data_IF_424847771403
#
_entry.id   IF_424847771403
#
_cell.length_a   1.000
_cell.length_b   1.000
_cell.length_c   1.000
_cell.angle_alpha   90.00
_cell.angle_beta   90.00
_cell.angle_gamma   90.00
#
_symmetry.space_group_name_H-M   'P 1'
#
loop_
_entity.id
_entity.type
_entity.pdbx_description
1 polymer ?
#
# COMPACT_ATOMS: atom_id res chain seq x y z
N UNK A 1 -0.14 -26.09 -1.16
CA UNK A 1 1.20 -26.84 -1.29
C UNK A 1 1.32 -27.32 -2.52
N UNK A 2 0.16 -27.65 -3.80
CA UNK A 2 0.27 -28.07 -5.16
C UNK A 2 0.56 -26.49 -5.72
N UNK A 3 0.10 -25.17 -5.57
CA UNK A 3 0.35 -24.09 -5.98
C UNK A 3 1.76 -23.71 -5.90
N UNK A 4 2.41 -23.98 -4.51
CA UNK A 4 3.96 -23.74 -4.34
C UNK A 4 4.73 -24.56 -4.89
N UNK A 5 4.67 -25.81 -5.45
CA UNK A 5 5.17 -26.93 -5.90
C UNK A 5 5.21 -26.63 -7.48
N UNK A 6 4.09 -25.87 -8.05
CA UNK A 6 4.01 -25.68 -9.62
C UNK A 6 4.85 -24.21 -9.61
N UNK A 7 4.78 -23.50 -9.13
CA UNK A 7 5.75 -22.33 -8.34
C UNK A 7 7.49 -22.89 -8.74
N UNK A 8 7.50 -23.67 -8.09
CA UNK A 8 8.62 -24.41 -7.66
C UNK A 8 9.07 -25.02 -9.07
N UNK A 9 8.27 -25.40 -9.77
CA UNK A 9 8.39 -26.45 -10.98
C UNK A 9 9.20 -25.07 -12.18
N UNK A 10 8.02 -23.73 -11.91
CA UNK A 10 8.39 -22.89 -13.26
C UNK A 10 9.67 -22.30 -12.82
N UNK A 11 10.48 -22.37 -11.82
CA UNK A 11 11.90 -21.93 -11.43
C UNK A 11 11.92 -20.82 -10.46
N UNK A 12 10.58 -20.70 -9.12
CA UNK A 12 10.83 -19.21 -8.22
C UNK A 12 11.15 -20.67 -7.37
N UNK A 13 12.24 -19.75 -7.02
CA UNK A 13 12.85 -20.30 -5.10
C UNK A 13 12.80 -19.39 -4.20
N UNK A 14 12.50 -18.01 -3.99
CA UNK A 14 11.94 -17.49 -3.56
C UNK A 14 10.34 -17.32 -3.35
N UNK A 15 9.85 -16.98 -2.51
CA UNK A 15 8.23 -17.23 -2.62
C UNK A 15 8.03 -16.24 -1.79
N UNK A 16 6.86 -15.44 -1.83
CA UNK A 16 6.73 -14.67 -0.81
C UNK A 16 4.90 -15.02 -0.71
N UNK A 17 4.14 -14.94 0.54
CA UNK A 17 2.92 -14.97 0.68
C UNK A 17 3.00 -14.23 2.15
N UNK A 18 1.55 -13.03 1.35
CA UNK A 18 0.65 -11.91 2.27
C UNK A 18 -0.66 -12.93 2.56
N UNK A 19 -0.05 -12.58 4.24
CA UNK A 19 -1.49 -13.51 4.78
C UNK A 19 -2.35 -12.36 5.99
N UNK A 20 -3.72 -12.52 6.04
CA UNK A 20 -3.73 -12.10 7.49
C UNK A 20 -3.02 -12.48 8.47
N UNK A 21 -3.08 -11.82 9.88
CA UNK A 21 -2.45 -12.19 11.52
C UNK A 21 -3.26 -13.14 12.12
N UNK A 22 -4.78 -13.51 11.75
CA UNK A 22 -5.42 -14.88 11.58
C UNK A 22 -5.21 -15.72 11.47
N UNK A 23 -4.17 -15.90 10.49
CA UNK A 23 -3.39 -17.30 9.62
C UNK A 23 -1.60 -17.69 10.52
N UNK A 24 -1.78 -16.72 11.45
CA UNK A 24 0.05 -16.66 12.19
C UNK A 24 0.63 -18.22 12.45
N UNK A 25 -1.03 -19.22 13.01
CA UNK A 25 -0.51 -20.49 13.41
C UNK A 25 0.26 -21.11 12.31
N UNK A 26 -0.36 -21.04 11.34
CA UNK A 26 0.02 -21.78 9.96
C UNK A 26 1.70 -21.81 9.03
N UNK A 27 2.24 -20.59 9.46
CA UNK A 27 3.43 -19.80 8.97
C UNK A 27 4.46 -21.39 8.86
N UNK A 28 5.21 -21.96 10.30
CA UNK A 28 5.79 -22.32 10.32
C UNK A 28 5.05 -24.02 9.34
N UNK A 29 4.05 -24.27 9.94
CA UNK A 29 3.79 -25.42 8.66
C UNK A 29 4.03 -25.49 7.32
N UNK A 30 3.07 -24.17 6.75
CA UNK A 30 3.39 -24.31 5.41
C UNK A 30 5.55 -24.63 4.90
N UNK A 31 5.98 -23.25 5.79
CA UNK A 31 7.62 -23.29 5.24
C UNK A 31 8.05 -24.87 6.00
N UNK A 32 7.89 -25.90 6.54
CA UNK A 32 8.38 -26.93 6.59
C UNK A 32 7.35 -27.78 5.37
N UNK A 33 6.68 -27.83 5.05
CA UNK A 33 6.06 -28.02 3.95
C UNK A 33 6.57 -27.98 2.60
N UNK A 34 6.79 -27.08 2.66
CA UNK A 34 7.30 -26.14 1.09
C UNK A 34 9.06 -27.12 1.43
N UNK A 35 9.66 -26.84 2.23
CA UNK A 35 10.95 -27.13 2.58
C UNK A 35 10.77 -28.75 1.73
N UNK A 36 10.16 -29.85 2.97
CA UNK A 36 9.77 -30.90 2.24
C UNK A 36 9.26 -31.37 0.71
N UNK A 37 8.89 -30.69 0.17
CA UNK A 37 8.36 -30.63 -1.21
C UNK A 37 9.49 -30.15 -2.19
N UNK A 38 10.28 -29.48 -2.07
CA UNK A 38 11.59 -28.94 -2.83
C UNK A 38 13.06 -29.51 -2.28
N UNK A 39 12.85 -30.20 -1.08
CA UNK A 39 14.45 -31.01 -1.07
C UNK A 39 14.99 -30.02 0.09
N UNK A 40 14.55 -28.43 0.45
CA UNK A 40 15.22 -27.34 0.92
C UNK A 40 15.84 -26.34 -0.18
N UNK A 41 15.32 -26.94 -1.51
CA UNK A 41 15.46 -26.18 -2.73
C UNK A 41 14.87 -24.40 -2.91
N UNK A 42 13.50 -24.37 -1.80
CA UNK A 42 13.07 -23.34 -2.19
C UNK A 42 12.50 -22.52 -0.52
N UNK A 43 12.60 -21.25 -0.42
CA UNK A 43 12.34 -20.64 0.34
C UNK A 43 11.13 -20.44 0.34
N UNK A 44 10.38 -19.57 1.45
CA UNK A 44 9.05 -19.39 1.40
C UNK A 44 8.65 -18.37 2.68
N UNK A 45 8.99 -17.06 2.09
CA UNK A 45 9.04 -15.70 3.31
C UNK A 45 7.03 -15.46 3.63
N UNK A 46 6.43 -15.20 4.61
CA UNK A 46 5.45 -15.34 5.09
C UNK A 46 4.58 -13.55 5.71
N UNK A 47 4.77 -12.58 5.02
CA UNK A 47 4.14 -11.64 5.67
C UNK A 47 2.72 -11.58 6.51
N UNK A 48 2.73 -11.44 7.59
CA UNK A 48 1.86 -11.37 8.12
C UNK A 48 1.04 -9.90 8.09
N UNK A 49 -0.01 -9.45 7.95
CA UNK A 49 -0.63 -8.05 8.17
C UNK A 49 -1.94 -7.94 9.21
N UNK A 50 -1.51 -7.26 9.97
CA UNK A 50 -2.50 -6.99 11.31
C UNK A 50 -3.72 -6.10 10.02
N UNK A 51 -4.98 -6.72 10.70
CA UNK A 51 -6.42 -6.30 10.23
C UNK A 51 -6.38 -4.38 10.04
N UNK A 52 -7.12 -3.94 9.64
CA UNK A 52 -7.96 -2.61 9.09
C UNK A 52 -8.84 -2.69 9.60
N UNK A 53 -9.36 -2.00 10.39
CA UNK A 53 -10.67 -1.11 10.87
C UNK A 53 -11.11 -0.12 10.13
N UNK A 54 -12.26 0.07 9.71
CA UNK A 54 -12.56 0.94 8.92
C UNK A 54 -13.38 1.93 10.39
N UNK A 55 -13.39 2.99 10.07
CA UNK A 55 -13.87 4.28 10.40
C UNK A 55 -14.63 5.26 10.11
N UNK A 56 -15.79 6.12 10.06
CA UNK A 56 -16.15 7.39 9.22
C UNK A 56 -16.80 8.33 10.39
N UNK A 57 -15.59 9.28 10.73
CA UNK A 57 -15.62 10.28 11.79
C UNK A 57 -15.46 9.75 13.26
N UNK A 58 -15.07 8.88 13.48
CA UNK A 58 -14.51 8.83 14.48
C UNK A 58 -15.09 7.17 14.76
N UNK A 59 -16.63 6.90 14.42
CA UNK A 59 -17.30 5.96 14.12
C UNK A 59 -16.92 4.45 13.65
N UNK A 60 -17.10 3.59 14.12
CA UNK A 60 -16.74 2.50 13.36
C UNK A 60 -17.82 1.88 12.75
N UNK A 61 -17.07 1.42 11.32
CA UNK A 61 -18.27 1.20 10.01
C UNK A 61 -18.67 -0.37 10.72
N UNK A 62 -19.80 -0.27 10.41
CA UNK A 62 -20.28 -1.93 10.94
C UNK A 62 -20.58 -2.99 9.65
N UNK A 63 -20.04 -3.71 9.44
CA UNK A 63 -19.85 -4.54 8.61
C UNK A 63 -20.22 -5.73 8.99
N UNK A 64 -20.97 -6.80 8.29
CA UNK A 64 -21.69 -7.86 8.13
C UNK A 64 -21.71 -8.80 6.96
N UNK A 65 -21.24 -9.72 6.67
CA UNK A 65 -21.54 -10.71 5.57
C UNK A 65 -22.78 -11.37 5.71
N UNK A 66 -23.28 -11.38 6.84
CA UNK A 66 -24.66 -12.40 6.91
C UNK A 66 -25.77 -11.55 6.52
N UNK A 67 -25.53 -9.64 6.45
CA UNK A 67 -26.52 -8.65 6.26
C UNK A 67 -26.28 -8.63 5.15
N UNK A 68 -25.10 -8.30 4.35
CA UNK A 68 -24.72 -7.73 3.34
C UNK A 68 -24.17 -6.88 3.21
N UNK A 69 -24.00 -6.00 4.35
CA UNK A 69 -23.31 -5.29 4.35
C UNK A 69 -21.72 -5.08 4.65
N UNK A 70 -20.78 -5.11 3.62
CA UNK A 70 -19.52 -5.20 3.64
C UNK A 70 -18.95 -3.97 2.47
N UNK A 71 -17.99 -3.59 3.06
CA UNK A 71 -17.30 -2.37 2.42
C UNK A 71 -16.27 -3.31 1.39
N UNK A 72 -16.19 -3.19 0.34
CA UNK A 72 -15.05 -3.52 -0.66
C UNK A 72 -13.78 -2.48 -0.61
N UNK A 73 -12.41 -3.15 -1.56
CA UNK A 73 -11.46 -2.46 -1.71
C UNK A 73 -11.89 -1.54 -2.37
N UNK A 74 -12.81 -1.59 -3.53
CA UNK A 74 -12.97 -0.62 -4.45
C UNK A 74 -14.00 0.27 -3.67
N UNK A 75 -15.20 0.28 -2.78
CA UNK A 75 -15.87 1.60 -2.52
C UNK A 75 -14.97 2.03 -1.91
N UNK A 76 -13.91 1.86 -0.96
CA UNK A 76 -12.67 2.76 -0.18
C UNK A 76 -11.92 3.42 -1.45
N UNK A 77 -11.56 2.79 -2.24
CA UNK A 77 -10.88 3.63 -3.85
C UNK A 77 -11.45 4.16 -3.98
N UNK A 78 -12.58 4.42 -4.41
CA UNK A 78 -13.60 5.05 -5.43
C UNK A 78 -13.82 5.80 -4.20
N UNK A 79 -13.85 6.01 -3.18
CA UNK A 79 -14.17 7.05 -2.09
C UNK A 79 -13.58 7.94 -1.48
N UNK A 80 -12.09 7.39 -1.73
CA UNK A 80 -10.72 8.21 -1.00
C UNK A 80 -9.81 8.33 -1.74
N UNK A 81 -9.94 7.90 -2.94
CA UNK A 81 -8.88 7.69 -3.83
C UNK A 81 -7.83 6.59 -3.96
N UNK A 82 -7.22 6.06 -4.95
CA UNK A 82 -6.27 5.20 -4.66
C UNK A 82 -4.56 5.65 -3.93
N UNK A 83 -4.34 7.02 -4.23
CA UNK A 83 -3.22 7.53 -3.36
C UNK A 83 -3.26 7.70 -1.94
N UNK A 84 -4.48 7.55 -1.29
CA UNK A 84 -4.96 8.12 0.19
C UNK A 84 -4.54 6.85 0.47
N UNK A 85 -5.55 5.47 -0.57
CA UNK A 85 -5.60 4.50 0.00
C UNK A 85 -4.13 3.52 0.19
N UNK A 86 -3.24 3.52 -0.67
CA UNK A 86 -1.89 3.13 -1.26
C UNK A 86 -0.91 3.87 0.20
N UNK A 87 -0.93 5.06 0.31
CA UNK A 87 -0.32 5.80 1.35
C UNK A 87 -0.50 4.99 2.71
N UNK A 88 -1.78 5.36 3.01
CA UNK A 88 -2.13 4.51 4.55
C UNK A 88 -2.23 3.53 4.77
N UNK A 89 -2.35 2.37 3.44
CA UNK A 89 -1.59 0.77 3.94
C UNK A 89 -0.46 1.09 4.16
N UNK A 90 0.76 1.77 3.28
CA UNK A 90 2.00 1.82 3.55
C UNK A 90 2.84 2.44 4.74
N UNK A 91 1.53 3.57 4.89
CA UNK A 91 2.29 4.41 6.56
C UNK A 91 2.54 3.90 7.85
N UNK A 92 1.81 2.29 8.03
CA UNK A 92 2.09 1.97 9.18
C UNK A 92 2.84 0.05 8.71
N UNK A 93 3.84 -0.24 9.25
CA UNK A 93 4.07 -1.72 9.59
C UNK A 93 3.34 -2.22 9.36
N UNK A 94 3.30 -3.60 8.36
CA UNK A 94 2.07 -4.61 7.96
C UNK A 94 1.70 -5.22 9.54
N UNK A 95 2.56 -5.18 10.81
CA UNK A 95 2.32 -6.11 11.99
C UNK A 95 1.75 -5.36 13.06
N UNK A 96 1.48 -3.91 12.77
CA UNK A 96 0.82 -3.28 13.48
C UNK A 96 -0.56 -3.06 12.71
N UNK A 97 -1.61 -3.19 13.84
CA UNK A 97 -3.14 -2.31 13.44
C UNK A 97 -3.42 -0.97 12.70
N UNK A 98 -4.13 -0.56 11.88
CA UNK A 98 -4.40 0.61 11.40
C UNK A 98 -5.84 0.69 11.16
N UNK A 99 -6.38 1.90 12.21
CA UNK A 99 -7.34 2.57 11.77
C UNK A 99 -7.85 3.50 11.06
N UNK A 100 -8.77 3.16 9.70
CA UNK A 100 -8.83 3.88 8.55
C UNK A 100 -9.86 4.65 8.73
N UNK A 101 -9.92 5.93 9.05
CA UNK A 101 -10.90 6.74 8.87
C UNK A 101 -11.30 7.67 7.45
N UNK A 102 -12.27 7.08 6.48
CA UNK A 102 -12.65 7.74 5.70
C UNK A 102 -12.74 9.36 5.43
N UNK A 103 -13.35 10.13 6.67
CA UNK A 103 -13.28 11.01 6.70
C UNK A 103 -11.83 12.02 6.69
N UNK A 104 -10.96 10.95 7.47
CA UNK A 104 -9.75 11.86 8.40
C UNK A 104 -8.68 12.01 7.62
N UNK A 105 -8.89 10.81 6.00
CA UNK A 105 -7.49 10.55 5.08
C UNK A 105 -7.73 11.22 4.01
N UNK A 106 -9.41 11.95 3.86
CA UNK A 106 -9.19 13.33 3.04
C UNK A 106 -9.46 14.83 3.31
N UNK A 107 -9.31 14.67 4.47
CA UNK A 107 -9.06 16.03 5.38
C UNK A 107 -7.43 16.97 4.66
N UNK A 108 -7.63 18.17 4.32
CA UNK A 108 -6.78 19.18 3.93
C UNK A 108 -6.35 19.68 5.48
N UNK A 109 -5.51 18.45 6.14
CA UNK A 109 -5.17 19.29 7.50
C UNK A 109 -3.38 18.19 7.58
N UNK A 110 -3.09 19.46 8.78
CA UNK A 110 -1.64 18.95 9.12
C UNK A 110 -1.58 17.79 9.65
N UNK A 111 -3.03 17.58 10.34
CA UNK A 111 -2.45 16.08 10.81
C UNK A 111 -2.67 14.87 9.68
N UNK A 112 -3.16 14.88 8.80
CA UNK A 112 -3.57 13.93 7.64
C UNK A 112 -1.85 13.77 7.07
N UNK A 113 -1.48 12.68 7.44
CA UNK A 113 -0.32 11.96 6.75
C UNK A 113 -0.13 12.28 4.97
N UNK A 114 -1.14 11.58 4.10
CA UNK A 114 -1.45 11.84 2.67
C UNK A 114 -1.03 13.15 2.65
N UNK A 115 -2.26 14.11 3.07
CA UNK A 115 -2.04 15.76 3.17
C UNK A 115 -0.61 16.21 2.85
N UNK A 116 0.00 16.25 3.86
CA UNK A 116 1.10 16.52 4.79
C UNK A 116 2.07 16.32 3.15
N UNK A 117 2.43 14.81 2.99
CA UNK A 117 3.41 14.38 2.58
C UNK A 117 2.89 14.86 0.40
N UNK A 118 1.86 14.48 0.12
CA UNK A 118 1.26 15.16 -1.02
C UNK A 118 1.74 16.79 -1.43
N UNK A 119 1.18 17.65 -0.35
CA UNK A 119 1.96 19.40 -0.12
C UNK A 119 3.24 18.95 0.16
N UNK A 120 4.17 18.76 0.60
CA UNK A 120 5.78 18.73 0.60
C UNK A 120 6.10 18.59 -0.59
N UNK A 121 5.48 17.11 -1.57
CA UNK A 121 5.64 16.98 -2.64
C UNK A 121 5.53 18.08 -3.88
N UNK A 122 4.49 18.66 -3.67
CA UNK A 122 4.33 19.95 -4.40
C UNK A 122 4.91 20.75 -4.34
N UNK A 123 5.34 21.45 -2.95
CA UNK A 123 6.33 22.48 -2.90
C UNK A 123 7.50 22.37 -3.04
N UNK A 124 8.01 21.11 -2.90
CA UNK A 124 9.19 20.30 -3.25
C UNK A 124 9.55 20.83 -5.13
N UNK A 125 8.57 20.28 -5.66
CA UNK A 125 8.46 20.37 -7.30
C UNK A 125 8.41 21.90 -7.60
N UNK A 126 7.56 22.38 -7.11
CA UNK A 126 7.24 24.28 -7.03
C UNK A 126 8.69 24.74 -7.29
N UNK A 127 9.72 24.00 -6.67
CA UNK A 127 10.55 24.90 -6.09
C UNK A 127 12.08 24.53 -7.26
N UNK A 128 12.56 23.07 -7.71
CA UNK A 128 12.53 22.72 -8.46
C UNK A 128 12.40 23.59 -9.88
N UNK A 129 10.69 23.32 -10.15
CA UNK A 129 10.57 24.77 -11.73
C UNK A 129 11.02 25.52 -11.68
N UNK A 130 11.05 26.56 -10.39
CA UNK A 130 11.23 27.73 -10.39
C UNK A 130 12.64 27.71 -10.81
N UNK A 131 14.09 27.09 -9.87
CA UNK A 131 14.72 27.04 -10.18
C UNK A 131 15.29 26.64 -11.74
N UNK A 132 14.73 25.86 -12.15
CA UNK A 132 14.97 25.59 -13.78
C UNK A 132 14.73 26.56 -14.63
N UNK A 133 13.81 27.44 -13.94
CA UNK A 133 13.13 29.03 -14.66
C UNK A 133 14.35 29.94 -14.82
N UNK A 134 15.17 30.06 -13.10
CA UNK A 134 15.81 31.27 -13.30
C UNK A 134 17.19 30.64 -13.98
N UNK A 135 17.43 29.39 -13.49
CA UNK A 135 18.89 28.73 -13.78
C UNK A 135 18.46 27.56 -15.12
N UNK A 136 18.62 28.31 -16.40
CA UNK A 136 18.22 27.47 -17.52
C UNK A 136 19.57 26.35 -17.70
N UNK A 137 20.42 26.23 -17.68
CA UNK A 137 21.92 25.21 -17.38
C UNK A 137 22.25 24.55 -16.55
N UNK A 138 21.16 24.59 -15.23
CA UNK A 138 21.50 23.67 -14.43
C UNK A 138 20.61 22.75 -14.63
N UNK A 139 21.66 21.65 -14.70
CA UNK A 139 21.14 20.18 -14.21
C UNK A 139 21.00 19.79 -12.74
N UNK A 140 19.73 19.43 -12.40
CA UNK A 140 19.64 19.06 -11.11
C UNK A 140 19.23 17.63 -10.84
N UNK A 141 20.05 16.60 -11.86
CA UNK A 141 19.79 15.48 -12.05
C UNK A 141 18.59 14.88 -11.25
N UNK A 142 17.95 15.22 -11.32
CA UNK A 142 16.66 15.04 -10.93
C UNK A 142 15.72 14.62 -12.17
N UNK A 143 15.09 13.57 -12.36
CA UNK A 143 14.55 12.88 -13.11
C UNK A 143 12.88 13.42 -13.43
N UNK A 144 12.32 14.76 -14.67
CA UNK A 144 11.49 15.32 -14.56
C UNK A 144 10.19 14.84 -14.10
N UNK A 145 10.12 13.64 -14.86
CA UNK A 145 8.67 12.52 -14.89
C UNK A 145 8.39 11.88 -13.27
N UNK A 146 9.66 12.06 -12.73
CA UNK A 146 9.36 11.57 -11.24
C UNK A 146 8.69 12.01 -10.49
N UNK A 147 8.67 13.45 -10.78
CA UNK A 147 7.32 14.34 -9.92
C UNK A 147 6.27 14.53 -10.40
N UNK A 148 5.85 14.53 -11.98
CA UNK A 148 4.98 14.61 -13.26
C UNK A 148 3.80 13.45 -12.11
N UNK A 149 4.11 12.16 -12.00
CA UNK A 149 3.56 11.30 -11.75
C UNK A 149 2.80 11.06 -10.73
N UNK A 150 3.59 12.17 -9.20
CA UNK A 150 2.85 12.36 -8.08
C UNK A 150 1.27 13.06 -7.83
N UNK A 151 2.35 14.53 -8.85
CA UNK A 151 1.32 15.78 -8.79
C UNK A 151 0.23 15.16 -9.69
N UNK A 152 -0.08 14.72 -10.44
CA UNK A 152 -1.05 14.23 -11.52
C UNK A 152 -1.79 13.34 -10.68
N UNK A 153 -0.88 12.42 -9.40
CA UNK A 153 -2.53 11.36 -9.39
C UNK A 153 -2.75 11.81 -7.69
N UNK A 154 -2.20 12.91 -7.42
CA UNK A 154 -2.73 13.71 -6.57
C UNK A 154 -4.01 14.81 -6.69
N UNK A 155 -4.01 14.72 -8.54
CA UNK A 155 -4.91 15.77 -8.46
C UNK A 155 -6.11 15.30 -9.26
N UNK A 156 -6.12 13.76 -9.35
CA UNK A 156 -7.29 13.20 -9.64
C UNK A 156 -7.34 12.60 -11.06
N UNK A 157 -5.39 13.04 -11.46
CA UNK A 157 -5.67 12.73 -12.83
C UNK A 157 -4.73 10.93 -13.02
N UNK A 158 -5.61 10.27 -13.55
CA UNK A 158 -5.71 8.99 -13.39
C UNK A 158 -4.42 7.96 -14.12
N UNK A 159 -3.64 7.39 -13.42
CA UNK A 159 -3.01 6.13 -13.43
C UNK A 159 -3.24 5.41 -15.00
N UNK A 160 -2.38 5.58 -15.75
CA UNK A 160 -2.58 4.53 -16.88
C UNK A 160 -1.39 3.32 -16.43
#
# INVERSE_FOLDING_TARGET
MAYHRDKFRRGFHTMIDVWGADHSGHVKRMQAALAALTGGKAELDIKLVQLVRLFRGGEPVKMSKRAGTFVTLRDVVDEVGPGSVRFMMLYRKNDAPLDFDFVKVTEQSRDNPVFYVQYAHARASSVLRNVRDVFLDLDLGVEPWRAATWADSAMGLKWR
#
